data_IF_107860921972
#
_entry.id   IF_107860921972
#
_cell.length_a   1.000
_cell.length_b   1.000
_cell.length_c   1.000
_cell.angle_alpha   90.00
_cell.angle_beta   90.00
_cell.angle_gamma   90.00
#
_symmetry.space_group_name_H-M   'P 1'
#
loop_
_entity.id
_entity.type
_entity.pdbx_description
1 polymer ?
#
# COMPACT_ATOMS: atom_id res chain seq x y z
N UNK A 1 -16.50 -5.72 -4.45
CA UNK A 1 -16.39 -4.22 -4.69
C UNK A 1 -16.87 -3.09 -3.80
N UNK A 2 -18.02 -3.08 -3.08
CA UNK A 2 -18.76 -1.99 -2.48
C UNK A 2 -18.17 -1.28 -1.70
N UNK A 3 -18.12 -2.64 -0.15
CA UNK A 3 -17.42 -2.68 1.00
C UNK A 3 -16.11 -2.12 0.86
N UNK A 4 -15.24 -2.38 0.30
CA UNK A 4 -14.13 -1.83 -0.09
C UNK A 4 -13.74 -0.68 -0.55
N UNK A 5 -14.42 -0.20 -1.66
CA UNK A 5 -14.28 1.01 -2.41
C UNK A 5 -15.10 1.97 -1.34
N UNK A 6 -16.12 1.77 -0.75
CA UNK A 6 -15.53 2.88 0.49
C UNK A 6 -14.89 2.83 1.46
N UNK A 7 -14.61 1.69 2.46
CA UNK A 7 -13.61 1.64 3.44
C UNK A 7 -12.51 2.79 2.33
N UNK A 8 -11.99 2.56 1.02
CA UNK A 8 -10.74 3.54 0.60
C UNK A 8 -11.38 4.71 0.98
N UNK A 9 -12.58 4.98 0.46
CA UNK A 9 -13.19 6.49 0.00
C UNK A 9 -13.17 7.04 1.97
N UNK A 10 -13.54 6.68 2.70
CA UNK A 10 -12.94 7.10 4.47
C UNK A 10 -11.47 7.13 4.31
N UNK A 11 -10.67 6.46 3.70
CA UNK A 11 -9.34 6.44 4.41
C UNK A 11 -9.04 7.47 3.19
N UNK A 12 -8.23 7.25 2.28
CA UNK A 12 -7.47 8.28 1.07
C UNK A 12 -8.73 9.74 1.03
N UNK A 13 -10.02 9.62 0.75
CA UNK A 13 -10.09 11.46 0.58
C UNK A 13 -10.66 11.73 1.82
N UNK A 14 -11.32 11.01 2.84
CA UNK A 14 -12.47 11.60 4.43
C UNK A 14 -11.10 12.01 5.23
N UNK A 15 -10.13 11.11 5.57
CA UNK A 15 -8.96 11.18 6.35
C UNK A 15 -8.00 11.53 5.93
N UNK A 16 -7.39 11.16 4.52
CA UNK A 16 -5.93 11.45 4.20
C UNK A 16 -6.19 12.61 3.32
N UNK A 17 -7.51 13.43 3.17
CA UNK A 17 -7.44 14.84 1.79
C UNK A 17 -7.11 14.36 0.87
N UNK A 18 -6.71 13.18 0.03
CA UNK A 18 -6.26 12.59 -1.17
C UNK A 18 -7.74 13.38 -1.96
N UNK A 19 -6.99 14.25 -3.56
CA UNK A 19 -7.51 14.42 -4.57
C UNK A 19 -8.06 13.60 -5.11
N UNK A 20 -8.49 12.61 -5.20
CA UNK A 20 -9.25 11.10 -5.94
C UNK A 20 -10.21 11.29 -6.55
N UNK A 21 -10.50 10.64 -7.79
CA UNK A 21 -11.94 10.64 -7.97
C UNK A 21 -12.58 9.62 -7.44
N UNK A 22 -14.14 9.88 -7.10
CA UNK A 22 -15.30 9.00 -6.45
C UNK A 22 -16.69 9.06 -7.05
N UNK A 23 -17.37 8.50 -6.76
CA UNK A 23 -18.87 8.28 -7.61
C UNK A 23 -19.86 7.54 -6.43
N UNK A 24 -20.49 8.30 -5.28
CA UNK A 24 -21.34 7.75 -4.93
C UNK A 24 -20.43 7.02 -3.50
N UNK A 25 -19.77 8.02 -3.41
CA UNK A 25 -18.90 7.47 -1.53
C UNK A 25 -18.43 6.61 -1.84
N UNK A 26 -17.78 5.88 -2.95
CA UNK A 26 -16.74 4.59 -3.26
C UNK A 26 -15.53 5.35 -4.48
N UNK A 27 -14.17 4.83 -3.55
CA UNK A 27 -13.11 5.37 -4.13
C UNK A 27 -12.64 3.95 -5.33
N UNK A 28 -12.71 3.99 -6.73
CA UNK A 28 -11.98 3.50 -7.49
C UNK A 28 -11.19 4.48 -8.29
N UNK A 29 -10.26 3.60 -9.34
CA UNK A 29 -9.59 4.20 -10.23
C UNK A 29 -9.64 2.64 -11.20
N UNK A 30 -8.92 3.65 -12.13
CA UNK A 30 -8.78 3.12 -13.22
C UNK A 30 -8.05 1.71 -13.88
N UNK A 31 -7.69 1.55 -12.02
CA UNK A 31 -6.48 -0.20 -11.68
C UNK A 31 -7.47 -0.92 -11.24
N UNK A 32 -8.67 -0.71 -10.97
CA UNK A 32 -9.47 -1.73 -10.23
C UNK A 32 -10.35 -2.30 -11.73
N UNK A 33 -9.58 -3.33 -11.59
CA UNK A 33 -10.33 -4.49 -12.81
C UNK A 33 -10.67 -5.68 -12.61
N UNK A 34 -11.31 -6.40 -12.80
CA UNK A 34 -11.61 -8.17 -12.80
C UNK A 34 -10.80 -9.07 -12.13
N UNK A 35 -9.00 -8.96 -12.54
CA UNK A 35 -8.43 -9.70 -12.34
C UNK A 35 -7.37 -9.21 -11.08
N UNK A 36 -7.60 -8.00 -10.67
CA UNK A 36 -7.33 -6.70 -9.55
C UNK A 36 -6.98 -7.70 -8.11
N UNK A 37 -5.89 -8.50 -7.62
CA UNK A 37 -5.81 -8.74 -6.56
C UNK A 37 -5.65 -8.07 -5.19
N UNK A 38 -6.35 -8.14 -4.78
CA UNK A 38 -6.71 -7.25 -3.39
C UNK A 38 -6.67 -8.36 -2.08
N UNK A 39 -5.57 -7.68 -1.18
CA UNK A 39 -5.83 -8.35 0.02
C UNK A 39 -6.73 -7.35 1.19
N UNK A 40 -7.40 -7.87 2.15
CA UNK A 40 -7.93 -7.41 2.58
C UNK A 40 -8.07 -7.73 4.14
N UNK A 41 -8.26 -6.92 5.21
CA UNK A 41 -8.40 -7.15 6.65
C UNK A 41 -9.93 -7.17 7.11
N UNK A 42 -10.08 -7.90 7.51
CA UNK A 42 -11.81 -7.33 8.24
C UNK A 42 -11.61 -7.79 9.60
N UNK A 43 -12.77 -7.62 10.56
CA UNK A 43 -12.66 -7.79 12.11
C UNK A 43 -13.60 -8.92 12.51
N UNK A 44 -13.80 -8.86 13.47
CA UNK A 44 -14.76 -9.88 13.84
C UNK A 44 -16.47 -9.73 13.30
N UNK A 45 -16.48 -8.84 13.05
CA UNK A 45 -17.92 -8.16 12.44
C UNK A 45 -18.04 -8.29 10.94
N UNK A 46 -16.60 -8.95 10.61
CA UNK A 46 -16.30 -9.25 8.67
C UNK A 46 -16.63 -7.43 8.00
N UNK A 47 -16.73 -6.28 8.96
CA UNK A 47 -16.23 -5.03 8.54
C UNK A 47 -14.75 -5.10 7.60
N UNK A 48 -14.68 -4.06 6.63
CA UNK A 48 -13.18 -4.02 5.88
C UNK A 48 -12.56 -3.10 7.19
N UNK A 49 -11.28 -3.26 7.78
CA UNK A 49 -10.52 -2.54 8.01
C UNK A 49 -8.91 -2.53 7.65
N UNK A 50 -9.08 -3.16 6.67
CA UNK A 50 -7.48 -3.27 5.89
C UNK A 50 -7.66 -2.86 4.65
N UNK A 51 -6.85 -2.31 3.44
CA UNK A 51 -6.81 -2.89 2.48
C UNK A 51 -5.53 -2.91 1.68
N UNK A 52 -5.16 -3.61 0.21
CA UNK A 52 -4.10 -3.92 0.05
C UNK A 52 -4.45 -3.81 -1.58
N UNK A 53 -3.42 -3.52 -2.48
CA UNK A 53 -3.90 -3.84 -3.77
C UNK A 53 -2.65 -4.07 -4.55
N UNK A 54 -2.78 -5.46 -5.25
CA UNK A 54 -1.43 -6.12 -5.82
C UNK A 54 -1.94 -6.09 -7.49
N UNK A 55 -0.83 -5.73 -8.48
CA UNK A 55 -0.84 -5.70 -9.75
C UNK A 55 0.65 -5.85 -10.48
N UNK A 56 0.45 -6.92 -10.96
CA UNK A 56 1.60 -6.91 -12.10
C UNK A 56 1.84 -5.74 -12.94
N UNK A 57 3.37 -5.14 -12.86
CA UNK A 57 4.00 -4.22 -13.70
C UNK A 57 3.90 -4.64 -14.93
N UNK A 58 3.91 -5.40 -15.58
CA UNK A 58 4.06 -6.38 -16.98
C UNK A 58 2.77 -5.82 -17.80
N UNK A 59 1.46 -4.92 -17.00
CA UNK A 59 0.30 -4.66 -17.25
C UNK A 59 0.13 -2.61 -16.87
N UNK A 60 -0.84 -2.46 -17.15
CA UNK A 60 -1.20 -1.00 -16.70
C UNK A 60 -0.93 -0.81 -15.50
N UNK A 61 -0.36 -0.11 -14.13
CA UNK A 61 -0.15 0.04 -12.76
C UNK A 61 0.17 1.97 -12.46
N UNK A 62 -0.30 1.75 -11.19
CA UNK A 62 -0.35 3.22 -10.60
C UNK A 62 1.34 4.30 -10.90
N UNK A 63 2.30 3.10 -10.62
CA UNK A 63 3.53 3.86 -10.78
C UNK A 63 3.94 4.20 -12.64
N UNK A 64 3.52 3.02 -12.96
CA UNK A 64 3.89 2.98 -14.90
C UNK A 64 3.24 4.38 -15.14
N UNK A 65 1.64 4.60 -15.04
CA UNK A 65 1.05 5.87 -15.91
C UNK A 65 1.13 7.09 -15.43
N UNK A 66 0.92 7.06 -14.08
CA UNK A 66 0.74 8.19 -13.18
C UNK A 66 1.68 8.55 -12.44
N UNK A 67 3.26 8.02 -11.83
CA UNK A 67 4.29 8.67 -11.74
C UNK A 67 5.51 7.99 -12.29
N UNK A 68 5.65 8.08 -13.18
CA UNK A 68 7.17 7.41 -13.73
C UNK A 68 8.45 8.85 -13.52
N UNK A 69 7.71 9.34 -13.31
CA UNK A 69 9.15 10.22 -12.76
C UNK A 69 9.79 10.19 -11.41
N UNK A 70 8.88 9.51 -10.82
CA UNK A 70 9.37 8.76 -9.44
C UNK A 70 10.44 7.74 -9.50
N UNK A 71 10.71 7.46 -10.87
CA UNK A 71 11.93 6.20 -10.97
C UNK A 71 13.20 7.19 -11.41
N UNK A 72 13.44 8.63 -11.03
CA UNK A 72 14.18 9.10 -11.52
C UNK A 72 15.17 8.77 -12.17
N UNK A 73 14.50 9.19 -13.92
CA UNK A 73 15.07 8.91 -14.96
C UNK A 73 15.19 6.89 -15.81
N UNK A 74 14.99 6.41 -14.77
CA UNK A 74 14.87 4.67 -14.70
C UNK A 74 13.69 4.59 -15.55
N UNK A 75 13.46 3.26 -16.16
CA UNK A 75 11.92 2.84 -16.66
C UNK A 75 11.70 2.31 -15.38
N UNK A 76 10.14 2.59 -15.75
CA UNK A 76 9.32 1.78 -14.60
C UNK A 76 9.62 0.68 -14.81
N UNK A 77 9.60 -0.48 -14.19
CA UNK A 77 9.51 -2.31 -14.08
C UNK A 77 8.46 -2.32 -14.71
N UNK A 78 8.72 -3.55 -16.18
CA UNK A 78 7.90 -4.22 -16.87
C UNK A 78 8.27 -5.73 -16.78
N UNK A 79 7.84 -6.44 -15.26
CA UNK A 79 8.66 -7.64 -15.34
C UNK A 79 7.26 -8.28 -14.23
N UNK A 80 6.76 -9.91 -14.76
CA UNK A 80 5.99 -10.68 -14.34
C UNK A 80 6.54 -10.84 -12.80
N UNK A 81 7.41 -10.66 -12.18
CA UNK A 81 8.09 -10.79 -10.88
C UNK A 81 8.35 -9.74 -10.07
N UNK A 82 7.77 -8.42 -10.74
CA UNK A 82 7.78 -7.62 -10.07
C UNK A 82 6.17 -7.01 -9.56
N UNK A 83 5.62 -6.90 -9.12
CA UNK A 83 4.25 -6.37 -8.37
C UNK A 83 4.10 -5.11 -7.88
N UNK A 84 3.30 -4.15 -8.08
CA UNK A 84 3.00 -2.83 -7.29
C UNK A 84 2.07 -3.27 -6.16
N UNK A 85 2.35 -2.52 -5.35
CA UNK A 85 1.37 -2.83 -3.60
C UNK A 85 0.84 -1.09 -4.00
N UNK A 86 0.21 -1.07 -4.17
CA UNK A 86 -1.44 0.68 -3.91
C UNK A 86 -2.35 0.34 -2.71
N UNK A 87 -2.38 1.28 -2.80
CA UNK A 87 -4.22 1.21 -1.72
C UNK A 87 -3.98 0.46 -0.31
N UNK A 88 -2.61 0.41 0.52
CA UNK A 88 -2.24 0.14 1.19
C UNK A 88 -2.48 0.98 2.64
N UNK A 89 -3.75 0.31 3.44
CA UNK A 89 -4.11 1.04 4.27
C UNK A 89 -5.08 0.21 5.54
N UNK A 90 -4.68 0.43 6.81
CA UNK A 90 -5.24 -0.40 7.88
C UNK A 90 -5.84 0.55 9.00
N UNK A 91 -7.12 1.25 9.20
CA UNK A 91 -7.69 1.80 9.95
C UNK A 91 -8.96 1.12 10.19
N UNK A 92 -9.22 1.02 11.59
CA UNK A 92 -10.38 0.19 11.97
C UNK A 92 -11.32 1.57 12.16
N UNK A 93 -12.48 1.65 11.82
CA UNK A 93 -13.21 2.94 11.85
C UNK A 93 -14.76 2.25 12.68
N UNK A 94 -14.89 1.13 13.39
CA UNK A 94 -15.64 0.39 13.76
C UNK A 94 -15.52 0.30 15.50
N UNK A 95 -14.23 0.66 15.80
CA UNK A 95 -13.69 -0.02 17.36
C UNK A 95 -14.22 1.67 17.91
N UNK A 96 -14.57 1.29 19.31
CA UNK A 96 -14.94 2.37 20.14
C UNK A 96 -14.00 3.11 20.16
N UNK A 97 -14.35 4.29 20.65
CA UNK A 97 -13.21 5.26 21.08
C UNK A 97 -12.44 5.05 22.42
N UNK A 98 -11.64 4.75 21.80
CA UNK A 98 -10.03 4.10 22.61
C UNK A 98 -8.93 5.12 22.37
N UNK A 99 -8.16 6.14 23.05
CA UNK A 99 -7.21 6.87 22.16
C UNK A 99 -7.23 7.34 21.42
N UNK A 100 -7.14 8.38 21.14
CA UNK A 100 -6.55 9.07 19.76
C UNK A 100 -5.40 8.88 18.80
N UNK A 101 -4.76 7.92 19.66
CA UNK A 101 -3.41 7.39 19.12
C UNK A 101 -3.27 5.85 18.30
N UNK A 102 -4.40 5.06 18.90
CA UNK A 102 -4.57 3.68 18.31
C UNK A 102 -5.63 3.26 17.44
N UNK A 103 -5.46 4.78 16.56
CA UNK A 103 -6.48 4.77 14.90
C UNK A 103 -5.69 3.96 13.81
N UNK A 104 -4.36 3.45 13.93
CA UNK A 104 -3.40 2.00 13.48
C UNK A 104 -3.36 1.49 14.12
N UNK A 105 -4.42 0.11 14.65
CA UNK A 105 -3.85 -1.04 14.89
C UNK A 105 -2.57 -1.12 14.66
N UNK A 106 -1.11 -1.38 15.30
CA UNK A 106 -0.15 -1.73 14.44
C UNK A 106 -0.06 -3.12 14.16
N UNK A 107 -1.25 -3.79 14.76
CA UNK A 107 -1.25 -5.38 14.87
C UNK A 107 -2.29 -5.62 12.99
N UNK A 108 -3.68 -5.01 12.97
CA UNK A 108 -3.33 -5.06 11.85
C UNK A 108 -2.63 -4.27 10.89
N UNK A 109 -2.11 -3.45 10.68
CA UNK A 109 -0.77 -2.96 9.93
C UNK A 109 0.41 -3.97 9.64
N UNK A 110 0.15 -4.57 10.83
CA UNK A 110 1.26 -6.09 10.92
C UNK A 110 0.91 -7.22 10.07
N UNK A 111 -0.19 -7.35 10.53
CA UNK A 111 -0.72 -8.75 9.93
C UNK A 111 -1.38 -8.37 8.48
N UNK A 112 -1.29 -7.20 8.06
CA UNK A 112 -2.23 -7.14 6.61
C UNK A 112 -0.63 -6.90 5.62
N UNK A 113 0.54 -6.17 6.28
CA UNK A 113 1.58 -6.44 5.46
C UNK A 113 2.18 -7.48 5.43
N UNK A 114 2.02 -8.39 6.18
CA UNK A 114 2.57 -10.48 6.47
C UNK A 114 1.77 -10.68 5.56
N UNK A 115 0.49 -10.15 5.36
CA UNK A 115 -0.65 -11.36 3.85
C UNK A 115 -0.34 -10.74 3.03
N UNK A 116 -0.12 -9.33 2.68
CA UNK A 116 0.55 -9.11 1.66
C UNK A 116 1.65 -9.67 0.73
N UNK A 117 2.82 -9.81 1.77
CA UNK A 117 4.02 -10.47 1.66
C UNK A 117 3.89 -12.17 1.14
N UNK A 118 3.07 -12.59 2.06
CA UNK A 118 2.99 -13.76 1.86
C UNK A 118 2.00 -14.22 0.46
N UNK A 119 1.42 -13.65 0.09
CA UNK A 119 0.12 -13.13 -0.91
C UNK A 119 1.24 -13.20 -2.48
N UNK A 120 2.05 -12.55 -2.49
CA UNK A 120 2.88 -12.08 -2.77
C UNK A 120 4.19 -12.91 -3.48
N UNK A 121 4.39 -13.84 -2.44
CA UNK A 121 5.04 -14.71 -2.35
C UNK A 121 4.73 -16.56 -2.83
N UNK A 122 3.43 -16.24 -2.58
CA UNK A 122 2.71 -17.63 -3.10
C UNK A 122 2.49 -17.01 -4.84
N UNK A 123 2.35 -16.00 -4.82
CA UNK A 123 2.59 -15.91 -7.02
C UNK A 123 3.91 -15.90 -7.51
N UNK A 124 5.08 -16.23 -6.71
CA UNK A 124 6.53 -15.79 -7.78
C UNK A 124 6.60 -14.96 -7.15
N UNK A 125 6.65 -13.59 -6.87
CA UNK A 125 6.62 -12.12 -6.71
C UNK A 125 7.99 -12.17 -6.08
N UNK A 126 9.12 -11.47 -6.69
CA UNK A 126 10.36 -11.60 -6.16
C UNK A 126 10.37 -10.14 -5.44
N UNK A 127 9.93 -9.16 -6.09
CA UNK A 127 9.70 -7.71 -5.70
C UNK A 127 8.67 -7.01 -5.58
N UNK A 128 8.31 -6.32 -4.54
CA UNK A 128 7.16 -5.24 -5.21
C UNK A 128 7.80 -3.93 -4.76
N UNK A 129 7.21 -3.07 -5.49
CA UNK A 129 7.23 -1.75 -6.09
C UNK A 129 6.04 -0.76 -5.23
N UNK A 130 6.05 0.36 -4.61
CA UNK A 130 4.77 1.46 -4.24
C UNK A 130 5.03 2.55 -3.98
N UNK A 131 4.20 3.47 -4.66
CA UNK A 131 4.32 5.05 -5.10
C UNK A 131 3.65 4.93 -2.96
N UNK A 132 4.65 6.05 -2.20
CA UNK A 132 4.49 5.49 -1.00
C UNK A 132 4.41 7.26 -0.44
N UNK A 133 4.15 7.72 0.64
CA UNK A 133 4.46 8.68 1.70
C UNK A 133 5.49 8.40 2.15
N UNK A 134 6.29 9.51 2.84
CA UNK A 134 7.52 9.46 3.69
C UNK A 134 7.41 8.39 4.96
N UNK A 135 6.10 8.75 5.43
CA UNK A 135 5.85 8.22 6.51
C UNK A 135 5.69 6.37 6.47
N UNK A 136 5.93 5.69 5.29
CA UNK A 136 6.23 4.27 4.99
C UNK A 136 7.22 3.98 5.33
N UNK A 137 8.37 4.70 5.01
CA UNK A 137 9.51 4.46 5.38
C UNK A 137 9.67 3.63 6.30
N UNK A 138 9.70 4.55 6.95
CA UNK A 138 10.05 4.35 9.03
C UNK A 138 9.02 2.74 8.58
N UNK A 139 7.91 3.01 8.79
CA UNK A 139 7.09 1.68 9.10
C UNK A 139 7.97 0.75 8.18
N UNK A 140 8.35 0.35 6.96
CA UNK A 140 9.26 -0.79 6.32
C UNK A 140 10.47 -1.05 7.05
N UNK A 141 11.43 0.02 7.55
CA UNK A 141 12.54 -0.28 8.02
C UNK A 141 12.52 -0.87 9.92
N UNK A 142 11.32 -0.13 10.33
CA UNK A 142 11.17 -0.79 12.08
C UNK A 142 10.35 -2.55 11.74
N UNK A 143 10.27 -2.77 10.75
CA UNK A 143 9.43 -4.01 10.74
C UNK A 143 10.64 -5.22 10.00
N UNK A 144 11.75 -5.03 9.28
CA UNK A 144 13.17 -5.37 8.74
C UNK A 144 12.82 -5.88 7.63
N UNK A 145 11.68 -4.91 6.91
CA UNK A 145 11.44 -4.92 5.58
C UNK A 145 12.93 -4.63 4.83
N UNK A 146 13.26 -5.23 3.74
CA UNK A 146 14.80 -4.86 2.66
C UNK A 146 14.02 -3.87 2.01
N UNK A 147 13.88 -2.64 2.21
CA UNK A 147 13.12 -1.78 1.26
C UNK A 147 13.77 -0.48 1.20
N UNK A 148 14.35 -0.21 -0.24
CA UNK A 148 15.04 1.08 -0.78
C UNK A 148 14.29 2.08 -1.70
N UNK A 149 14.49 3.27 -1.59
CA UNK A 149 13.47 4.14 -2.64
C UNK A 149 14.42 3.66 -3.49
N UNK A 150 13.30 3.86 -4.57
CA UNK A 150 13.56 3.96 -6.18
C UNK A 150 14.61 5.26 -6.77
N UNK A 151 14.48 6.04 -6.38
CA UNK A 151 14.67 7.60 -6.66
C UNK A 151 14.94 8.23 -5.31
N UNK A 152 15.64 10.18 -5.10
CA UNK A 152 15.00 10.49 -4.27
C UNK A 152 13.23 10.77 -4.42
N UNK A 153 13.05 11.49 -3.03
CA UNK A 153 11.12 11.78 -3.12
C UNK A 153 11.00 13.03 -4.13
N UNK A 154 9.65 13.01 -4.47
CA UNK A 154 9.16 14.18 -5.11
C UNK A 154 8.36 15.20 -4.77
N UNK A 155 7.63 16.70 -4.66
CA UNK A 155 7.06 16.68 -4.30
C UNK A 155 5.80 16.63 -5.07
N UNK A 156 4.84 16.01 -4.55
CA UNK A 156 3.15 16.10 -6.00
C UNK A 156 1.88 16.34 -5.03
N UNK A 157 1.42 17.28 -5.73
CA UNK A 157 0.29 17.98 -4.89
C UNK A 157 0.24 18.24 -3.32
N UNK A 158 1.54 19.00 -3.14
CA UNK A 158 2.27 19.54 -1.70
C UNK A 158 2.62 18.73 -0.92
N UNK A 159 2.74 17.11 -1.40
CA UNK A 159 3.03 16.48 -0.24
C UNK A 159 4.05 15.35 -1.37
N UNK A 160 5.38 15.22 0.09
CA UNK A 160 6.27 14.17 -0.23
C UNK A 160 5.73 12.47 -0.22
N UNK A 161 6.45 12.46 -1.58
CA UNK A 161 5.86 10.92 -2.21
C UNK A 161 7.59 10.25 -3.14
N UNK A 162 6.95 9.19 -2.90
CA UNK A 162 8.83 8.11 -3.84
C UNK A 162 7.55 6.51 -4.26
N UNK A 163 9.03 6.10 -4.87
CA UNK A 163 8.46 4.73 -5.33
C UNK A 163 9.77 4.41 -4.54
N UNK A 164 9.23 3.23 -3.74
CA UNK A 164 9.87 2.40 -3.21
C UNK A 164 9.72 0.86 -3.08
N UNK A 165 11.32 0.27 -3.60
CA UNK A 165 11.04 -1.48 -3.52
C UNK A 165 11.16 -1.85 -2.80
N UNK A 166 10.81 -2.91 -2.23
CA UNK A 166 10.51 -4.29 -0.92
C UNK A 166 11.00 -5.39 -1.88
N UNK A 167 11.56 -5.92 -1.20
CA UNK A 167 12.28 -7.25 -1.66
C UNK A 167 10.95 -8.45 -0.82
N UNK A 168 10.28 -9.33 -2.11
CA UNK A 168 9.24 -10.46 -1.03
C UNK A 168 10.42 -11.69 -1.00
N UNK A 169 10.59 -11.74 0.27
CA UNK A 169 11.68 -12.86 1.37
C UNK A 169 11.68 -12.65 2.17
N UNK A 170 13.04 -13.52 3.22
CA UNK A 170 13.25 -13.08 4.50
C UNK A 170 13.23 -11.71 4.90
N UNK A 171 13.27 -11.30 6.15
CA UNK A 171 13.13 -10.14 6.74
C UNK A 171 14.68 -10.49 7.62
N UNK A 172 15.31 -9.00 7.09
CA UNK A 172 15.98 -8.52 7.97
C UNK A 172 16.00 -8.06 9.25
N UNK A 173 15.59 -8.08 10.45
CA UNK A 173 14.91 -7.42 11.70
C UNK A 173 16.73 -6.54 12.12
N UNK A 174 16.54 -5.45 12.22
CA UNK A 174 17.51 -4.59 12.71
C UNK A 174 17.87 -4.86 14.23
N UNK A 175 19.12 -4.79 15.00
CA UNK A 175 18.94 -5.57 16.30
C UNK A 175 18.66 -4.85 16.88
N UNK A 176 17.86 -4.74 18.13
CA UNK A 176 17.01 -3.60 19.02
C UNK A 176 18.44 -3.51 20.08
N UNK A 177 18.36 -2.35 19.55
CA UNK A 177 19.23 -1.84 20.40
C UNK A 177 19.16 -1.53 22.05
N UNK A 178 19.51 -2.93 22.91
CA UNK A 178 19.27 -2.92 24.30
C UNK A 178 19.91 -1.73 25.21
#
# INVERSE_FOLDING_TARGET
MNALGRYRHRVFIEKLGWNLACEHGVELDQFDHADTLYVIARNASSDVVGSARLLPTDRPYLLGEVFPQLMGGAAPPCDPLVWELSRFAATDFFAATGNALSQFSSTIVDDLLDAVMAEAASHGVQRLITVSPLGIERLLRRRGFQARRAAPPQIIDGKPIFACWIEVGPRTLLPTLS
#
